data_IF_860448985976
#
_entry.id   IF_860448985976
#
_cell.length_a   1.000
_cell.length_b   1.000
_cell.length_c   1.000
_cell.angle_alpha   90.00
_cell.angle_beta   90.00
_cell.angle_gamma   90.00
#
_symmetry.space_group_name_H-M   'P 1'
#
loop_
_entity.id
_entity.type
_entity.pdbx_description
1 polymer ?
#
# COMPACT_ATOMS: atom_id res chain seq x y z
N UNK A 1 15.94 -4.39 -48.19
CA UNK A 1 14.91 -3.47 -47.95
C UNK A 1 13.82 -4.51 -48.44
N UNK A 2 13.61 -4.69 -47.40
CA UNK A 2 11.55 -5.93 -46.81
C UNK A 2 11.44 -5.45 -45.18
N UNK A 3 10.66 -4.66 -45.07
CA UNK A 3 9.82 -4.48 -44.19
C UNK A 3 9.02 -5.58 -43.21
N UNK A 4 9.38 -6.02 -41.39
CA UNK A 4 9.24 -6.96 -40.97
C UNK A 4 7.54 -6.03 -40.32
N UNK A 5 6.96 -5.97 -40.62
CA UNK A 5 5.39 -5.93 -39.98
C UNK A 5 5.60 -6.51 -38.56
N UNK A 6 5.52 -5.41 -37.51
CA UNK A 6 5.04 -6.02 -36.09
C UNK A 6 4.13 -5.91 -36.25
N UNK A 7 3.34 -7.50 -35.89
CA UNK A 7 2.06 -7.28 -35.67
C UNK A 7 1.50 -7.72 -34.38
N UNK A 8 1.14 -6.73 -33.91
CA UNK A 8 0.52 -6.31 -32.35
C UNK A 8 -0.87 -6.96 -32.16
N UNK A 9 -0.37 -8.28 -32.08
CA UNK A 9 -1.84 -9.19 -31.27
C UNK A 9 -2.40 -8.79 -30.08
N UNK A 10 -3.46 -7.62 -30.18
CA UNK A 10 -4.78 -7.21 -29.64
C UNK A 10 -5.35 -8.51 -28.96
N UNK A 11 -5.06 -9.57 -28.11
CA UNK A 11 -5.91 -10.33 -27.47
C UNK A 11 -6.92 -9.44 -26.17
N UNK A 12 -7.82 -9.46 -26.75
CA UNK A 12 -9.11 -9.00 -25.74
C UNK A 12 -8.97 -9.42 -24.37
N UNK A 13 -8.48 -8.28 -23.55
CA UNK A 13 -8.72 -8.78 -21.85
C UNK A 13 -9.82 -9.22 -21.47
N UNK A 14 -10.17 -10.39 -20.80
CA UNK A 14 -11.30 -11.20 -20.46
C UNK A 14 -11.89 -9.82 -19.19
N UNK A 15 -13.13 -9.58 -19.51
CA UNK A 15 -13.56 -9.00 -18.07
C UNK A 15 -13.14 -9.91 -16.77
N UNK A 16 -12.52 -9.47 -15.47
CA UNK A 16 -12.41 -9.82 -14.37
C UNK A 16 -13.99 -10.16 -14.36
N UNK A 17 -14.64 -11.01 -14.22
CA UNK A 17 -15.82 -11.11 -13.11
C UNK A 17 -14.99 -11.05 -12.11
N UNK A 18 -15.74 -9.80 -11.25
CA UNK A 18 -15.89 -9.72 -9.66
C UNK A 18 -16.53 -11.13 -9.26
N UNK A 19 -15.66 -12.12 -8.95
CA UNK A 19 -16.39 -13.12 -8.35
C UNK A 19 -15.53 -13.24 -6.79
N UNK A 20 -16.37 -11.97 -6.40
CA UNK A 20 -16.30 -11.46 -4.95
C UNK A 20 -16.44 -12.60 -3.92
N UNK A 21 -15.61 -13.61 -3.56
CA UNK A 21 -16.20 -14.70 -2.42
C UNK A 21 -16.21 -13.95 -1.21
N UNK A 22 -17.56 -14.23 -0.77
CA UNK A 22 -17.83 -13.87 0.05
C UNK A 22 -17.52 -14.90 0.69
N UNK A 23 -16.32 -14.71 1.56
CA UNK A 23 -15.85 -15.87 2.47
C UNK A 23 -16.44 -15.48 3.56
N UNK A 24 -17.98 -15.68 3.63
CA UNK A 24 -18.56 -15.69 5.70
C UNK A 24 -17.51 -15.66 6.42
N UNK A 25 -17.18 -15.31 7.38
CA UNK A 25 -16.05 -15.56 8.43
C UNK A 25 -17.02 -16.69 9.36
N UNK A 26 -16.93 -17.63 8.84
CA UNK A 26 -17.12 -18.45 9.19
C UNK A 26 -16.05 -19.26 10.07
N UNK A 27 -16.27 -19.31 11.44
CA UNK A 27 -15.53 -19.94 12.33
C UNK A 27 -14.88 -20.94 12.12
N UNK A 28 -15.58 -22.26 11.39
CA UNK A 28 -15.39 -23.59 11.00
C UNK A 28 -15.16 -23.86 10.01
N UNK A 29 -14.28 -22.64 8.92
CA UNK A 29 -13.34 -22.91 7.87
C UNK A 29 -12.39 -24.24 8.19
N UNK A 30 -12.25 -24.76 8.12
CA UNK A 30 -11.13 -25.87 8.09
C UNK A 30 -9.90 -24.91 7.50
N UNK A 31 -8.69 -24.28 8.28
CA UNK A 31 -8.01 -23.93 7.99
C UNK A 31 -7.12 -24.58 6.68
N UNK A 32 -6.99 -23.54 5.41
CA UNK A 32 -7.12 -24.93 4.17
C UNK A 32 -5.33 -25.14 4.40
N UNK A 33 -5.71 -26.33 4.38
CA UNK A 33 -3.54 -26.69 4.74
C UNK A 33 -3.34 -26.64 3.26
N UNK A 34 -2.34 -25.52 3.19
CA UNK A 34 -1.61 -25.41 2.26
C UNK A 34 -0.52 -26.94 2.08
N UNK A 35 -0.69 -27.31 0.74
CA UNK A 35 0.18 -28.86 0.71
C UNK A 35 1.58 -28.49 1.05
N UNK A 36 2.13 -27.37 0.94
CA UNK A 36 3.66 -26.85 1.54
C UNK A 36 3.44 -26.07 2.89
N UNK A 37 4.35 -26.09 4.11
CA UNK A 37 4.33 -25.37 4.88
C UNK A 37 4.76 -23.84 4.36
N UNK A 38 4.35 -23.36 5.04
CA UNK A 38 4.41 -21.55 4.66
C UNK A 38 4.26 -20.98 5.99
N UNK A 39 6.05 -20.15 5.89
CA UNK A 39 5.77 -19.37 7.10
C UNK A 39 4.91 -18.01 6.96
N UNK A 40 3.90 -17.71 7.86
CA UNK A 40 3.28 -16.69 7.96
C UNK A 40 3.49 -15.72 8.53
N UNK A 41 4.09 -14.70 8.18
CA UNK A 41 4.22 -13.60 9.61
C UNK A 41 2.93 -12.37 9.31
N UNK A 42 2.00 -12.42 10.44
CA UNK A 42 1.28 -10.76 10.22
C UNK A 42 1.90 -9.90 10.33
N UNK A 43 1.34 -9.01 9.49
CA UNK A 43 2.15 -7.11 10.01
C UNK A 43 0.94 -6.20 9.96
N UNK A 44 0.66 -5.80 11.29
CA UNK A 44 -0.60 -5.51 11.00
C UNK A 44 -0.34 -4.49 12.51
N UNK A 45 -0.88 -3.41 12.90
CA UNK A 45 -0.80 -2.26 14.13
C UNK A 45 -2.84 -2.47 14.88
N UNK A 46 -2.75 -1.65 15.83
CA UNK A 46 -4.62 -1.53 16.46
C UNK A 46 -5.01 -0.53 15.90
N UNK A 47 -4.49 0.29 14.45
CA UNK A 47 -5.42 0.96 13.60
C UNK A 47 -5.18 1.09 12.47
N UNK A 48 -5.40 1.56 11.65
CA UNK A 48 -4.86 1.80 10.34
C UNK A 48 -3.60 2.58 10.03
N UNK A 49 -3.49 3.69 11.16
CA UNK A 49 -1.87 4.51 11.01
C UNK A 49 -0.89 3.33 11.25
N UNK A 50 -1.52 2.79 12.82
CA UNK A 50 0.10 1.90 12.91
C UNK A 50 -0.24 0.62 12.26
N UNK A 51 -0.97 0.21 11.55
CA UNK A 51 -0.84 -0.41 10.50
C UNK A 51 0.10 -0.19 9.51
N UNK A 52 0.40 1.07 8.91
CA UNK A 52 1.25 1.80 8.07
C UNK A 52 2.14 1.56 8.58
N UNK A 53 2.71 1.99 9.40
CA UNK A 53 3.77 2.08 10.21
C UNK A 53 4.59 0.61 10.38
N UNK A 54 3.47 -0.20 10.86
CA UNK A 54 4.43 -1.66 11.06
C UNK A 54 4.39 -2.11 9.66
N UNK A 55 3.49 -1.99 8.71
CA UNK A 55 4.01 -2.19 7.55
C UNK A 55 5.26 -1.09 7.02
N UNK A 56 5.52 -0.40 7.43
CA UNK A 56 6.97 0.70 6.78
C UNK A 56 7.63 0.07 7.44
N UNK A 57 7.87 -0.37 8.38
CA UNK A 57 9.09 -0.64 9.47
C UNK A 57 9.58 -2.57 8.79
N UNK A 58 8.69 -3.61 8.63
CA UNK A 58 8.57 -4.86 7.64
C UNK A 58 9.17 -4.59 6.20
N UNK A 59 9.08 -3.50 5.67
CA UNK A 59 9.39 -3.57 4.12
C UNK A 59 10.32 -2.33 4.09
N UNK A 60 11.03 -1.59 5.18
CA UNK A 60 12.07 -0.68 4.44
C UNK A 60 13.01 -0.21 5.52
N UNK A 61 14.27 -0.97 5.44
CA UNK A 61 15.16 -0.34 6.66
C UNK A 61 15.63 0.79 6.58
N UNK A 62 15.43 1.74 5.26
CA UNK A 62 15.48 3.07 5.23
C UNK A 62 14.48 3.45 3.69
N UNK A 63 14.25 4.85 3.63
CA UNK A 63 13.63 4.79 2.59
C UNK A 63 13.97 7.00 2.14
N UNK A 64 14.65 7.46 1.17
CA UNK A 64 14.77 8.46 0.74
C UNK A 64 13.45 9.43 1.04
N UNK A 65 12.56 8.99 0.53
CA UNK A 65 11.04 10.04 0.20
C UNK A 65 10.48 9.01 1.71
N UNK A 66 9.38 9.59 1.48
CA UNK A 66 7.90 9.18 2.15
C UNK A 66 6.53 9.60 1.29
N UNK A 67 5.76 8.95 1.23
CA UNK A 67 4.76 9.09 0.46
C UNK A 67 2.97 9.45 2.05
N UNK A 68 2.60 10.94 1.89
CA UNK A 68 1.71 10.65 3.07
C UNK A 68 0.72 11.17 2.68
N UNK A 69 -0.78 10.26 3.24
CA UNK A 69 -1.99 10.57 3.24
C UNK A 69 -2.95 10.79 4.12
N UNK A 70 -4.16 11.02 3.97
CA UNK A 70 -5.20 11.09 5.21
C UNK A 70 -5.53 9.91 5.65
N UNK A 71 -5.88 9.15 6.58
CA UNK A 71 -6.51 8.03 7.40
C UNK A 71 -7.36 8.17 7.14
N UNK A 72 -8.72 8.47 7.30
CA UNK A 72 -10.01 8.39 6.87
C UNK A 72 -10.93 8.82 5.83
N UNK A 73 -9.84 8.73 4.18
CA UNK A 73 -10.22 8.59 3.22
C UNK A 73 -9.14 8.33 2.48
N UNK A 74 -9.23 6.93 1.52
CA UNK A 74 -8.43 5.97 1.35
C UNK A 74 -7.80 6.58 -0.41
N UNK A 75 -8.68 7.41 -0.71
CA UNK A 75 -8.59 7.33 -2.30
C UNK A 75 -7.16 8.08 -2.51
N UNK A 76 -6.71 9.24 -2.19
CA UNK A 76 -5.44 9.85 -1.89
C UNK A 76 -4.40 8.80 -1.83
N UNK A 77 -4.57 7.67 -0.73
CA UNK A 77 -3.52 6.92 -0.50
C UNK A 77 -3.24 5.78 -1.78
N UNK A 78 -4.70 5.65 -2.21
CA UNK A 78 -4.62 4.42 -3.43
C UNK A 78 -4.19 4.72 -4.68
N UNK A 79 -4.29 6.24 -5.07
CA UNK A 79 -3.80 6.49 -5.90
C UNK A 79 -2.24 7.02 -6.12
N UNK A 80 -1.57 7.22 -5.11
CA UNK A 80 -0.81 7.62 -4.35
C UNK A 80 0.41 6.56 -4.75
N UNK A 81 -0.19 4.87 -4.33
CA UNK A 81 0.71 3.64 -4.38
C UNK A 81 1.76 3.38 -5.36
N UNK A 82 1.69 3.93 -6.79
CA UNK A 82 2.09 3.70 -7.77
C UNK A 82 3.42 4.52 -7.79
N UNK A 83 3.44 6.01 -7.10
CA UNK A 83 4.44 6.65 -6.81
C UNK A 83 5.39 6.27 -5.65
N UNK A 84 4.45 5.95 -4.79
CA UNK A 84 5.43 5.49 -3.79
C UNK A 84 6.27 4.06 -4.04
N UNK A 85 5.95 3.19 -5.11
CA UNK A 85 6.38 2.06 -5.60
C UNK A 85 7.95 2.56 -6.40
N UNK A 86 7.43 3.67 -7.62
CA UNK A 86 8.39 4.13 -8.10
C UNK A 86 9.56 5.38 -7.80
N UNK A 87 9.31 5.39 -6.15
CA UNK A 87 10.47 6.14 -5.20
C UNK A 87 10.87 4.88 -4.16
N UNK A 88 10.56 3.89 -4.43
CA UNK A 88 10.81 3.04 -3.17
C UNK A 88 10.98 3.49 -1.65
N UNK A 89 9.57 3.83 -1.59
CA UNK A 89 9.18 4.44 -0.14
C UNK A 89 7.78 4.08 0.18
N UNK A 90 7.84 3.73 1.87
CA UNK A 90 6.48 3.36 2.43
C UNK A 90 5.44 4.41 2.30
N UNK A 91 3.98 4.05 1.88
CA UNK A 91 2.54 4.82 2.25
C UNK A 91 2.56 5.38 3.76
N UNK A 92 2.41 6.74 4.15
CA UNK A 92 2.37 6.48 5.89
C UNK A 92 0.72 7.03 5.73
N UNK A 93 0.17 7.19 6.91
CA UNK A 93 -1.33 7.85 7.33
C UNK A 93 -1.23 8.77 8.02
N UNK A 94 -1.94 9.75 8.02
CA UNK A 94 -2.23 10.40 9.13
C UNK A 94 -3.93 10.75 9.23
N UNK A 95 -4.06 11.82 10.51
CA UNK A 95 -5.43 12.65 10.59
C UNK A 95 -4.94 13.66 9.58
N UNK A 96 -6.47 14.19 9.61
CA UNK A 96 -6.07 15.63 8.42
C UNK A 96 -5.72 16.70 9.31
N UNK A 97 -5.54 16.94 10.71
CA UNK A 97 -5.52 18.18 11.46
C UNK A 97 -3.98 18.28 12.37
N UNK A 98 -3.23 16.69 11.93
CA UNK A 98 -2.02 16.73 13.03
C UNK A 98 -1.52 15.35 12.34
N UNK A 99 -0.01 15.57 12.63
CA UNK A 99 0.87 14.08 12.31
C UNK A 99 1.09 13.53 13.75
N UNK A 100 0.56 12.14 14.02
CA UNK A 100 0.91 11.51 15.01
C UNK A 100 2.50 11.01 15.05
N UNK A 101 2.94 11.20 16.73
CA UNK A 101 4.62 10.81 17.13
C UNK A 101 4.53 9.64 16.19
N UNK A 102 3.86 8.64 16.51
CA UNK A 102 4.22 7.66 15.77
C UNK A 102 4.59 7.43 14.29
N UNK A 103 4.40 8.36 13.49
CA UNK A 103 4.77 8.46 12.24
C UNK A 103 5.89 9.33 12.20
N UNK A 104 5.58 10.70 12.69
CA UNK A 104 6.69 11.18 12.84
C UNK A 104 8.00 10.70 12.94
N UNK A 105 8.07 10.02 14.09
CA UNK A 105 9.53 8.90 14.50
C UNK A 105 9.36 7.93 13.27
N UNK A 106 8.69 7.30 12.64
CA UNK A 106 8.89 6.05 11.57
C UNK A 106 9.62 7.21 10.10
N UNK A 107 9.38 8.54 10.23
CA UNK A 107 9.74 9.16 8.67
C UNK A 107 10.88 9.36 9.47
N UNK A 108 11.76 9.83 10.77
CA UNK A 108 12.52 9.64 11.37
C UNK A 108 13.30 8.43 10.86
N UNK A 109 13.02 7.87 11.54
CA UNK A 109 13.54 6.30 11.90
C UNK A 109 14.38 6.08 9.77
N UNK A 110 13.32 5.84 9.16
CA UNK A 110 13.35 6.12 7.57
C UNK A 110 14.76 6.79 7.04
N UNK A 111 14.91 7.99 7.82
CA UNK A 111 16.09 8.72 7.62
C UNK A 111 15.00 9.73 6.09
N UNK A 112 14.56 9.78 5.80
CA UNK A 112 13.77 10.12 4.85
C UNK A 112 13.85 11.76 4.75
N UNK A 113 14.09 12.46 3.76
CA UNK A 113 14.73 14.05 3.49
C UNK A 113 13.43 14.58 2.84
N UNK A 114 12.77 13.40 2.08
CA UNK A 114 11.33 14.42 1.18
C UNK A 114 9.95 13.56 1.25
N UNK A 115 8.80 14.17 1.80
CA UNK A 115 7.56 14.02 2.19
C UNK A 115 6.74 14.12 1.05
N UNK A 116 6.00 13.44 0.55
CA UNK A 116 5.08 13.85 -0.22
C UNK A 116 3.62 14.08 0.32
N UNK A 117 2.90 14.87 -0.20
CA UNK A 117 1.78 14.89 0.83
C UNK A 117 0.73 14.72 -0.73
N UNK A 118 -0.10 13.97 -0.41
CA UNK A 118 -1.16 13.43 -1.13
C UNK A 118 -2.70 14.26 -0.89
N UNK A 119 -3.30 14.98 -1.58
CA UNK A 119 -5.00 15.64 -1.20
C UNK A 119 -4.27 16.77 -1.02
N UNK A 120 -5.23 17.66 -1.11
CA UNK A 120 -5.47 19.50 -1.20
C UNK A 120 -5.08 19.84 0.39
N UNK A 121 -5.52 20.70 0.85
CA UNK A 121 -6.03 21.64 2.27
C UNK A 121 -6.76 20.69 3.17
N UNK A 122 -7.90 20.76 2.13
CA UNK A 122 -9.03 20.10 2.85
C UNK A 122 -8.79 18.43 3.44
N UNK A 123 -7.48 18.01 2.80
CA UNK A 123 -7.41 16.76 3.04
C UNK A 123 -6.43 16.35 4.69
N UNK A 124 -5.52 17.41 4.57
CA UNK A 124 -4.37 17.65 5.01
C UNK A 124 -3.82 19.05 5.47
N UNK A 125 -3.85 19.99 6.43
CA UNK A 125 -3.84 21.17 7.01
C UNK A 125 -3.16 21.89 8.57
#
# INVERSE_FOLDING_TARGET
MAAVAAATLLLPIPASAEHVLDVPDDPALPAATLPVPVDVTRVGGADRIATAVEVSMHAFDAAGSVVLARSDDPADALSGAPLAGLLDAPVLLTPTADVPASVLAEIERLGAGTVHLLGGTAAIS
#
